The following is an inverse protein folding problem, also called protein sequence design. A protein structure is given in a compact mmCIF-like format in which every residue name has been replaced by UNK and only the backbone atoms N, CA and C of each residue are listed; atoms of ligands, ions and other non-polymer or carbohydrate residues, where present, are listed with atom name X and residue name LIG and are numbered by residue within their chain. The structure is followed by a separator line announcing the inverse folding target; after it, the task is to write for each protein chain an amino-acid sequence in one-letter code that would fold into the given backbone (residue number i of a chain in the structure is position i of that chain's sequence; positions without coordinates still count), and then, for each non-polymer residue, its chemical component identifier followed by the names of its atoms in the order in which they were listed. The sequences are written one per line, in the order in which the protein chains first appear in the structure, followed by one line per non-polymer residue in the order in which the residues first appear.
data_IF_148678235910
#
_entry.id   IF_148678235910
#
_cell.length_a   1.000
_cell.length_b   1.000
_cell.length_c   1.000
_cell.angle_alpha   90.00
_cell.angle_beta   90.00
_cell.angle_gamma   90.00
#
_symmetry.space_group_name_H-M   'P 1'
#
loop_
_entity.id
_entity.type
_entity.pdbx_description
1 polymer ?
#
# COMPACT_ATOMS: atom_id res chain seq x y z
N UNK A 1 27.54 23.28 -68.03
CA UNK A 1 28.88 22.75 -67.52
C UNK A 1 28.40 23.88 -66.25
N UNK A 2 28.01 23.62 -65.48
CA UNK A 2 27.89 24.20 -63.92
C UNK A 2 28.20 23.51 -62.99
N UNK A 3 29.72 23.67 -62.42
CA UNK A 3 29.62 22.56 -61.24
C UNK A 3 29.93 23.79 -60.58
N UNK A 4 28.91 23.86 -59.14
CA UNK A 4 28.83 24.49 -58.24
C UNK A 4 29.55 24.16 -57.00
N UNK A 5 30.88 24.89 -56.29
CA UNK A 5 32.11 24.08 -55.36
C UNK A 5 31.33 24.29 -53.95
N UNK A 6 30.81 23.68 -53.00
CA UNK A 6 30.69 24.20 -51.75
C UNK A 6 31.69 23.60 -50.77
N UNK A 7 32.12 24.85 -49.70
CA UNK A 7 32.97 25.41 -48.78
C UNK A 7 32.26 24.43 -47.54
N UNK A 8 32.47 23.50 -47.25
CA UNK A 8 32.15 23.39 -45.61
C UNK A 8 33.25 24.07 -44.58
N UNK A 9 32.31 24.50 -43.44
CA UNK A 9 33.27 25.23 -42.44
C UNK A 9 32.92 24.56 -41.30
N UNK A 10 34.84 23.97 -40.82
CA UNK A 10 35.06 23.17 -39.70
C UNK A 10 34.49 23.70 -38.58
N UNK A 11 33.31 23.14 -38.02
CA UNK A 11 33.07 23.37 -36.79
C UNK A 11 34.11 22.66 -35.11
N UNK A 12 34.97 24.17 -34.96
CA UNK A 12 35.55 23.64 -33.49
C UNK A 12 34.81 23.01 -32.15
N UNK A 13 34.65 22.14 -31.78
CA UNK A 13 34.14 21.52 -30.32
C UNK A 13 35.14 22.35 -29.45
N UNK A 14 35.26 23.29 -28.83
CA UNK A 14 35.76 23.48 -27.67
C UNK A 14 34.62 23.68 -26.72
N UNK A 15 34.14 22.55 -25.92
CA UNK A 15 32.98 22.49 -24.95
C UNK A 15 33.92 22.50 -23.70
N UNK A 16 34.35 22.72 -22.68
CA UNK A 16 34.58 22.40 -21.20
C UNK A 16 33.54 22.17 -20.09
N UNK A 17 33.88 21.07 -19.38
CA UNK A 17 33.05 20.68 -18.72
C UNK A 17 32.27 22.03 -17.86
N UNK A 18 30.66 21.77 -17.82
CA UNK A 18 29.87 22.91 -17.29
C UNK A 18 29.91 22.64 -15.93
N UNK A 19 30.45 23.28 -14.65
CA UNK A 19 30.41 22.62 -13.15
C UNK A 19 28.77 22.54 -12.37
N UNK A 20 27.83 22.69 -13.21
CA UNK A 20 26.72 21.90 -12.31
C UNK A 20 26.45 20.39 -12.17
N UNK A 21 27.33 19.81 -13.61
CA UNK A 21 26.92 18.32 -13.83
C UNK A 21 27.75 17.62 -12.15
N UNK A 22 28.74 18.43 -11.69
CA UNK A 22 29.45 17.50 -10.32
C UNK A 22 28.80 17.41 -9.48
N UNK A 23 27.82 18.87 -9.50
CA UNK A 23 27.17 19.08 -7.94
C UNK A 23 26.08 17.62 -7.96
N UNK A 24 25.30 17.41 -9.30
CA UNK A 24 24.47 16.09 -9.05
C UNK A 24 24.79 15.06 -9.44
N UNK A 25 26.30 14.41 -9.68
CA UNK A 25 26.96 13.17 -9.32
C UNK A 25 27.20 13.20 -7.59
N UNK A 26 27.38 14.31 -7.43
CA UNK A 26 28.02 14.30 -5.88
C UNK A 26 26.95 14.06 -5.10
N UNK A 27 26.05 14.72 -5.31
CA UNK A 27 24.16 14.20 -4.62
C UNK A 27 23.48 13.08 -4.50
N UNK A 28 23.72 12.57 -5.69
CA UNK A 28 23.76 11.22 -6.11
C UNK A 28 24.66 10.05 -5.09
N UNK A 29 25.47 10.18 -5.36
CA UNK A 29 26.89 9.22 -4.39
C UNK A 29 26.37 9.23 -2.62
N UNK A 30 25.55 10.67 -2.31
CA UNK A 30 24.89 11.03 -1.06
C UNK A 30 24.18 10.17 -1.00
N UNK A 31 22.82 9.39 -1.86
CA UNK A 31 21.80 9.37 -1.87
C UNK A 31 22.38 7.73 -1.85
N UNK A 32 22.95 6.74 -2.80
CA UNK A 32 23.17 5.53 -2.83
C UNK A 32 24.06 5.80 -1.11
N UNK A 33 24.97 6.10 -0.94
CA UNK A 33 25.64 5.96 0.47
C UNK A 33 24.20 6.05 1.66
N UNK A 34 23.06 6.35 1.37
CA UNK A 34 22.25 6.32 2.45
C UNK A 34 21.43 5.08 1.97
N UNK A 35 21.21 5.09 0.75
CA UNK A 35 20.23 3.57 0.49
C UNK A 35 20.93 2.41 0.65
N UNK A 36 22.89 2.25 0.57
CA UNK A 36 22.99 1.03 1.22
C UNK A 36 22.86 0.80 2.64
N UNK A 37 23.21 2.01 3.28
CA UNK A 37 23.00 1.83 4.56
C UNK A 37 21.75 1.35 5.35
N UNK A 38 20.88 1.55 4.52
CA UNK A 38 19.16 0.82 4.82
C UNK A 38 18.68 -0.27 4.63
N UNK A 39 19.61 -0.62 3.33
CA UNK A 39 20.03 -1.86 2.74
C UNK A 39 20.29 -2.71 4.16
N UNK A 40 21.46 -2.45 4.57
CA UNK A 40 22.31 -3.07 5.26
C UNK A 40 21.72 -3.47 6.87
N UNK A 41 21.24 -2.73 6.93
CA UNK A 41 19.88 -2.38 8.43
C UNK A 41 19.08 -3.36 8.23
N UNK A 42 18.60 -3.20 6.82
CA UNK A 42 17.42 -4.63 6.43
C UNK A 42 17.80 -5.34 6.71
N UNK A 43 18.73 -6.09 5.82
CA UNK A 43 19.32 -7.43 5.69
C UNK A 43 19.70 -7.95 7.54
N UNK A 44 20.41 -7.20 8.19
CA UNK A 44 20.77 -7.50 9.53
C UNK A 44 19.44 -8.07 10.31
N UNK A 45 18.81 -7.31 9.82
CA UNK A 45 16.90 -7.21 10.82
C UNK A 45 16.30 -8.48 10.34
N UNK A 46 16.70 -8.75 8.73
CA UNK A 46 16.01 -10.00 8.27
C UNK A 46 16.66 -11.32 8.56
N UNK A 47 18.19 -11.30 8.79
CA UNK A 47 19.06 -12.62 9.48
C UNK A 47 18.93 -12.44 10.99
N UNK A 48 18.40 -11.86 11.46
CA UNK A 48 18.02 -11.69 13.14
C UNK A 48 16.55 -12.60 13.13
N UNK A 49 15.25 -12.24 12.68
CA UNK A 49 14.52 -12.90 12.51
C UNK A 49 14.80 -14.09 11.73
N UNK A 50 15.52 -14.55 10.59
CA UNK A 50 15.94 -16.43 10.66
C UNK A 50 16.12 -16.80 11.17
N UNK A 51 17.51 -16.66 11.97
CA UNK A 51 18.32 -17.09 13.05
C UNK A 51 17.34 -17.31 14.26
N UNK A 52 16.74 -16.56 15.21
CA UNK A 52 15.29 -16.85 15.83
C UNK A 52 14.35 -17.81 15.45
N UNK A 53 13.74 -17.70 14.20
CA UNK A 53 12.89 -18.55 14.14
C UNK A 53 13.62 -19.87 13.88
N UNK A 54 14.85 -20.02 13.52
CA UNK A 54 15.37 -21.73 13.45
C UNK A 54 15.68 -21.98 14.83
N UNK A 55 15.98 -20.85 15.51
CA UNK A 55 16.22 -21.72 16.93
C UNK A 55 15.13 -22.27 17.66
N UNK A 56 14.04 -21.04 16.96
CA UNK A 56 12.71 -22.16 18.06
C UNK A 56 12.18 -23.54 17.13
N UNK A 57 13.04 -23.51 15.73
CA UNK A 57 12.73 -24.64 14.98
C UNK A 57 13.52 -26.18 15.59
N UNK A 58 14.75 -25.80 16.44
CA UNK A 58 15.63 -26.93 16.64
C UNK A 58 15.54 -27.14 17.79
N UNK A 59 15.09 -26.32 19.05
CA UNK A 59 15.27 -26.30 20.08
C UNK A 59 13.73 -27.15 20.60
N UNK A 60 12.93 -27.87 20.47
CA UNK A 60 11.93 -28.84 20.54
C UNK A 60 12.34 -30.75 20.31
N UNK A 61 13.51 -30.92 20.14
CA UNK A 61 13.99 -32.31 20.43
C UNK A 61 15.40 -32.28 21.64
N UNK A 62 14.90 -32.42 22.47
CA UNK A 62 16.00 -33.19 23.89
C UNK A 62 14.87 -33.16 24.57
N UNK A 63 14.91 -34.81 25.24
CA UNK A 63 14.14 -34.88 26.64
C UNK A 63 14.71 -34.06 27.78
N UNK A 64 13.76 -34.13 29.07
CA UNK A 64 14.16 -34.84 30.49
C UNK A 64 15.67 -34.14 31.23
N UNK A 65 15.27 -33.41 32.46
CA UNK A 65 15.64 -33.69 33.52
C UNK A 65 15.30 -31.78 34.37
N UNK A 66 14.81 -32.24 35.26
CA UNK A 66 14.62 -31.02 36.75
C UNK A 66 13.26 -30.82 36.97
N UNK A 67 12.76 -31.34 37.71
CA UNK A 67 11.92 -30.70 38.58
C UNK A 67 12.44 -29.60 39.76
N UNK A 68 11.90 -28.03 39.60
CA UNK A 68 12.17 -27.24 40.82
C UNK A 68 11.53 -25.95 40.16
N UNK A 69 10.21 -26.26 41.11
CA UNK A 69 9.56 -24.53 42.06
C UNK A 69 9.13 -23.44 41.41
N UNK A 70 7.19 -23.64 41.20
CA UNK A 70 6.31 -22.94 41.80
C UNK A 70 6.76 -21.75 41.19
N UNK A 71 6.84 -21.17 39.93
CA UNK A 71 5.61 -20.01 39.57
C UNK A 71 4.51 -20.68 38.54
N UNK A 72 3.86 -20.82 39.36
CA UNK A 72 2.19 -21.28 38.43
C UNK A 72 1.77 -19.84 37.61
N UNK A 73 2.33 -19.17 36.73
CA UNK A 73 2.17 -18.26 35.63
C UNK A 73 1.34 -19.34 34.83
N UNK A 74 -0.52 -19.53 34.82
CA UNK A 74 -0.79 -20.04 33.70
C UNK A 74 -0.61 -19.32 32.41
N UNK A 75 0.06 -19.38 31.87
CA UNK A 75 0.38 -19.31 30.47
C UNK A 75 -0.77 -20.11 29.59
N UNK A 76 -1.96 -19.80 29.99
CA UNK A 76 -3.25 -20.81 29.09
C UNK A 76 -2.31 -20.83 27.59
N UNK A 77 -2.65 -22.01 27.26
CA UNK A 77 -2.70 -22.26 25.95
C UNK A 77 -2.98 -21.11 25.30
N UNK A 78 -1.90 -20.39 24.27
CA UNK A 78 -2.23 -19.40 23.36
C UNK A 78 -2.48 -20.76 22.06
N UNK A 79 -3.83 -20.78 22.00
CA UNK A 79 -4.02 -21.73 20.93
C UNK A 79 -4.36 -20.48 20.26
N UNK A 80 -3.53 -19.78 19.43
CA UNK A 80 -4.00 -19.22 17.75
C UNK A 80 -5.29 -18.92 18.03
N UNK A 81 -5.49 -17.84 18.61
CA UNK A 81 -6.94 -16.93 18.64
C UNK A 81 -6.94 -15.83 17.97
N UNK A 82 -6.03 -15.94 16.86
CA UNK A 82 -6.17 -14.60 15.73
C UNK A 82 -7.22 -15.16 14.53
N UNK A 83 -7.42 -16.61 14.20
CA UNK A 83 -7.99 -17.26 13.38
C UNK A 83 -9.32 -17.33 13.59
N UNK A 84 -9.84 -17.19 14.61
CA UNK A 84 -11.79 -17.36 15.62
C UNK A 84 -12.51 -16.08 14.88
N UNK A 85 -12.05 -14.90 14.70
CA UNK A 85 -12.67 -13.99 14.13
C UNK A 85 -12.20 -12.75 13.63
N UNK A 86 -12.10 -13.39 12.11
CA UNK A 86 -11.55 -12.37 10.99
C UNK A 86 -12.58 -12.20 9.86
N UNK A 87 -13.30 -10.82 10.08
CA UNK A 87 -14.28 -9.91 8.92
C UNK A 87 -13.28 -10.20 7.96
N UNK A 88 -13.80 -10.39 6.99
CA UNK A 88 -12.84 -10.04 6.03
C UNK A 88 -13.78 -9.87 4.67
N UNK A 89 -13.59 -9.18 3.34
CA UNK A 89 -14.10 -8.82 2.11
C UNK A 89 -13.71 -8.61 0.80
N UNK A 90 -13.89 -9.24 -0.21
CA UNK A 90 -13.45 -9.13 -1.51
C UNK A 90 -14.37 -8.66 -2.58
N UNK A 91 -13.55 -7.65 -3.49
CA UNK A 91 -14.43 -7.35 -4.42
C UNK A 91 -14.91 -8.93 -5.21
N UNK A 92 -15.95 -8.54 -5.95
CA UNK A 92 -16.29 -9.58 -7.08
C UNK A 92 -15.99 -8.97 -8.20
N UNK A 93 -16.79 -8.16 -8.24
CA UNK A 93 -16.45 -6.76 -9.61
C UNK A 93 -15.47 -6.36 -9.40
N UNK A 94 -14.69 -6.08 -10.44
CA UNK A 94 -13.71 -4.76 -11.01
C UNK A 94 -14.02 -3.90 -11.84
N UNK A 95 -14.51 -2.99 -11.54
CA UNK A 95 -14.90 -1.75 -12.47
C UNK A 95 -13.87 -1.46 -13.41
N UNK A 96 -13.65 -1.83 -14.59
CA UNK A 96 -12.44 -1.61 -15.42
C UNK A 96 -12.54 -0.28 -15.90
N UNK A 97 -13.61 0.30 -16.48
CA UNK A 97 -13.59 1.85 -16.90
C UNK A 97 -14.52 2.71 -15.78
N UNK A 98 -13.53 3.82 -15.24
CA UNK A 98 -14.55 5.02 -14.30
C UNK A 98 -15.03 6.00 -15.35
N UNK A 99 -16.09 6.67 -15.56
CA UNK A 99 -16.84 7.10 -16.14
C UNK A 99 -16.28 8.86 -15.89
N UNK A 100 -16.53 9.51 -16.80
CA UNK A 100 -16.41 10.95 -17.07
C UNK A 100 -17.43 11.41 -16.21
N UNK A 101 -17.45 12.42 -15.36
CA UNK A 101 -18.10 13.05 -14.31
C UNK A 101 -17.40 14.44 -14.44
N UNK A 102 -19.08 15.22 -14.68
CA UNK A 102 -18.80 16.26 -14.04
C UNK A 102 -18.67 17.00 -13.17
N UNK A 103 -18.08 17.96 -12.98
CA UNK A 103 -17.51 18.80 -11.19
C UNK A 103 -19.13 19.29 -10.39
N UNK A 104 -19.19 18.97 -9.38
CA UNK A 104 -20.47 19.14 -8.53
C UNK A 104 -21.62 18.24 -8.65
N UNK A 105 -21.41 17.39 -9.57
CA UNK A 105 -22.76 16.43 -9.50
C UNK A 105 -22.31 15.47 -8.58
N UNK A 106 -23.59 14.29 -8.39
CA UNK A 106 -23.23 13.21 -7.37
C UNK A 106 -23.35 12.11 -7.90
N UNK A 107 -21.78 11.40 -7.78
CA UNK A 107 -22.07 9.85 -8.10
C UNK A 107 -22.22 8.89 -7.18
N UNK A 108 -23.22 7.76 -7.63
CA UNK A 108 -23.70 6.51 -6.70
C UNK A 108 -22.00 5.60 -7.33
N UNK A 109 -21.58 4.95 -6.52
CA UNK A 109 -20.71 4.01 -6.85
C UNK A 109 -20.76 2.92 -6.16
N UNK A 110 -20.94 1.72 -7.22
CA UNK A 110 -21.50 0.41 -6.24
C UNK A 110 -20.56 -0.38 -6.43
N UNK A 111 -20.00 -1.53 -5.65
CA UNK A 111 -19.23 -2.53 -5.54
C UNK A 111 -20.04 -3.72 -5.02
N UNK A 112 -19.67 -4.97 -6.02
CA UNK A 112 -20.33 -6.22 -5.66
C UNK A 112 -18.87 -7.12 -4.65
N UNK A 113 -19.39 -6.90 -3.27
CA UNK A 113 -18.29 -7.56 -2.49
C UNK A 113 -19.07 -9.02 -1.80
N UNK A 114 -18.05 -9.76 -1.35
CA UNK A 114 -18.04 -11.10 -1.13
C UNK A 114 -17.94 -11.54 0.05
N UNK A 115 -18.30 -11.74 1.27
CA UNK A 115 -17.78 -11.96 2.98
C UNK A 115 -16.88 -13.01 2.55
N UNK A 116 -15.47 -12.86 2.54
CA UNK A 116 -14.58 -14.02 3.16
C UNK A 116 -14.10 -14.27 4.21
N UNK A 117 -14.47 -13.64 5.24
CA UNK A 117 -14.64 -13.69 6.15
C UNK A 117 -15.01 -15.07 7.11
N UNK A 118 -15.18 -15.32 8.61
CA UNK A 118 -15.64 -16.93 9.36
C UNK A 118 -17.29 -15.73 10.20
N UNK A 119 -17.27 -14.60 10.14
CA UNK A 119 -18.27 -14.04 10.57
C UNK A 119 -19.26 -13.34 9.45
N UNK A 120 -20.58 -13.31 10.09
CA UNK A 120 -21.25 -12.78 9.29
C UNK A 120 -21.24 -11.33 9.46
N UNK A 121 -21.87 -10.61 8.45
CA UNK A 121 -21.84 -8.96 8.37
C UNK A 121 -23.33 -8.62 9.01
N UNK A 122 -23.50 -7.58 9.44
CA UNK A 122 -24.82 -7.21 10.94
C UNK A 122 -24.69 -5.89 10.79
N UNK A 123 -25.97 -5.56 11.48
CA UNK A 123 -25.99 -3.77 11.26
C UNK A 123 -24.80 -3.28 12.19
N UNK A 124 -24.12 -3.96 12.87
CA UNK A 124 -23.01 -2.99 13.73
C UNK A 124 -21.96 -3.33 12.19
N UNK A 125 -21.83 -4.01 11.52
CA UNK A 125 -21.02 -3.55 10.43
C UNK A 125 -21.12 -2.64 9.59
N UNK A 126 -19.96 -1.63 9.54
CA UNK A 126 -20.53 -0.33 8.93
C UNK A 126 -18.88 -0.17 7.26
N UNK A 127 -19.02 0.18 6.41
CA UNK A 127 -18.22 0.81 5.63
C UNK A 127 -17.37 2.06 5.96
N UNK A 128 -16.15 2.02 6.74
CA UNK A 128 -15.38 3.73 7.07
C UNK A 128 -14.49 3.71 5.56
N UNK A 129 -14.56 5.14 5.67
CA UNK A 129 -13.29 5.84 4.87
C UNK A 129 -12.01 5.80 5.46
N UNK A 130 -11.18 5.15 4.82
CA UNK A 130 -9.77 5.00 5.26
C UNK A 130 -8.80 6.30 4.93
N UNK A 131 -8.81 6.31 3.29
CA UNK A 131 -7.81 7.18 2.91
C UNK A 131 -8.41 7.37 1.01
N UNK A 132 -7.42 8.51 0.51
CA UNK A 132 -8.07 8.79 -0.68
C UNK A 132 -8.34 10.33 -0.96
N UNK A 133 -8.51 10.90 -1.62
CA UNK A 133 -8.30 12.53 -2.42
C UNK A 133 -9.94 13.42 -1.36
N UNK A 134 -8.95 14.20 -0.58
CA UNK A 134 -10.04 14.90 0.09
C UNK A 134 -11.05 15.34 -0.41
N UNK A 135 -11.01 15.92 -1.61
CA UNK A 135 -11.96 16.41 -2.61
C UNK A 135 -12.71 15.58 -3.08
N UNK A 136 -12.65 14.30 -3.29
CA UNK A 136 -13.88 13.41 -3.24
C UNK A 136 -14.48 12.69 -2.15
N UNK A 137 -15.72 13.59 -1.57
CA UNK A 137 -15.64 13.06 0.24
C UNK A 137 -17.33 12.10 -0.75
N UNK A 138 -17.23 11.08 0.75
CA UNK A 138 -18.37 10.36 0.67
C UNK A 138 -20.07 11.28 1.38
N UNK A 139 -21.11 11.27 0.62
CA UNK A 139 -21.76 12.41 1.72
C UNK A 139 -22.46 11.88 2.65
N UNK A 140 -21.99 10.32 2.85
CA UNK A 140 -22.11 9.65 4.34
C UNK A 140 -21.24 9.34 4.86
N UNK A 141 -20.88 9.54 6.20
CA UNK A 141 -20.43 9.56 6.77
C UNK A 141 -19.92 7.89 7.16
N UNK A 142 -21.28 7.03 7.34
CA UNK A 142 -21.62 5.79 8.02
C UNK A 142 -22.55 5.26 6.73
N UNK A 143 -21.45 4.12 5.98
CA UNK A 143 -22.51 3.36 5.14
C UNK A 143 -22.81 2.20 5.44
N UNK A 144 -24.13 2.08 5.81
CA UNK A 144 -24.64 0.72 6.17
C UNK A 144 -24.27 -0.72 5.23
N UNK A 145 -23.76 -1.50 5.13
CA UNK A 145 -23.56 -2.81 4.58
C UNK A 145 -24.58 -3.78 4.20
N UNK A 146 -24.81 -4.67 3.80
CA UNK A 146 -25.73 -5.78 3.38
C UNK A 146 -25.57 -7.02 4.70
N UNK A 147 -26.44 -6.99 5.22
CA UNK A 147 -26.18 -9.04 6.11
C UNK A 147 -25.86 -9.56 4.94
N UNK A 148 -24.43 -10.20 5.03
CA UNK A 148 -24.20 -11.56 4.52
C UNK A 148 -23.01 -12.31 5.98
N UNK A 149 -23.98 -13.74 5.58
CA UNK A 149 -23.03 -14.50 5.59
C UNK A 149 -21.63 -14.99 5.18
N UNK A 150 -20.88 -15.66 5.81
CA UNK A 150 -19.45 -16.29 5.17
C UNK A 150 -19.76 -16.72 3.78
N UNK A 151 -19.02 -16.46 2.77
CA UNK A 151 -19.14 -16.96 1.18
C UNK A 151 -20.39 -16.22 0.56
N UNK A 152 -21.59 -15.12 1.25
CA UNK A 152 -22.48 -14.58 0.68
C UNK A 152 -22.02 -13.39 -0.26
N UNK A 153 -22.18 -13.29 -1.36
CA UNK A 153 -22.24 -11.96 -2.08
C UNK A 153 -23.46 -11.05 -1.70
N UNK A 154 -22.46 -9.18 -1.54
CA UNK A 154 -23.57 -7.69 -1.84
C UNK A 154 -23.18 -7.52 -2.25
N UNK A 155 -24.13 -6.13 -2.37
CA UNK A 155 -23.83 -4.54 -3.27
C UNK A 155 -23.61 -3.53 -2.09
N UNK A 156 -22.45 -2.88 -2.29
CA UNK A 156 -22.32 -2.06 -1.04
C UNK A 156 -22.22 -0.70 -2.15
N UNK A 157 -23.11 0.55 -1.56
CA UNK A 157 -22.99 1.66 -2.27
C UNK A 157 -22.73 2.81 -1.87
N UNK A 158 -21.95 3.38 -2.39
CA UNK A 158 -21.26 5.25 -1.68
C UNK A 158 -21.83 6.22 -2.72
N UNK A 159 -22.33 7.41 -2.15
CA UNK A 159 -22.90 8.49 -3.30
C UNK A 159 -21.48 9.28 -2.63
N UNK A 160 -21.34 9.54 -3.63
CA UNK A 160 -19.97 10.74 -3.89
C UNK A 160 -19.64 12.15 -4.43
N UNK A 161 -19.48 13.19 -3.65
CA UNK A 161 -20.08 14.34 -4.17
C UNK A 161 -18.37 14.88 -5.19
N UNK A 162 -18.50 14.72 -6.27
CA UNK A 162 -17.74 14.98 -7.45
C UNK A 162 -17.07 16.05 -7.27
N UNK A 163 -15.72 16.79 -6.98
CA UNK A 163 -15.41 18.19 -6.98
C UNK A 163 -15.84 19.45 -8.14
N UNK A 164 -16.14 20.52 -8.35
CA UNK A 164 -15.92 21.65 -9.11
C UNK A 164 -14.75 22.23 -9.13
N UNK A 165 -14.26 21.93 -10.31
CA UNK A 165 -12.96 22.65 -10.36
C UNK A 165 -13.13 24.35 -10.73
N UNK A 166 -13.17 25.12 -9.58
CA UNK A 166 -13.28 26.63 -9.83
C UNK A 166 -11.93 26.72 -10.29
N UNK A 167 -11.60 27.65 -11.28
CA UNK A 167 -10.25 28.12 -11.98
C UNK A 167 -10.13 29.37 -10.97
N UNK A 168 -9.31 29.33 -9.96
CA UNK A 168 -9.47 30.88 -9.33
C UNK A 168 -8.28 31.52 -10.35
N UNK A 169 -8.78 32.74 -10.66
CA UNK A 169 -7.77 33.49 -11.55
C UNK A 169 -6.83 33.85 -10.40
N UNK A 170 -5.54 34.07 -10.32
CA UNK A 170 -4.53 34.16 -9.48
C UNK A 170 -4.63 36.02 -10.20
N UNK A 171 -4.95 36.90 -9.76
CA UNK A 171 -4.43 38.05 -9.67
C UNK A 171 -3.36 38.66 -9.14
#
# INVERSE_FOLDING_TARGET
MNSTQNDIPLVSYRGGPRGDETKDLINSLKIEGKLERKLEKLEHKTKKIKEKKLALLTKSSDSDAGQSSSRSHSYRHCAKQDDLQKYDAVPVNTQKVVPHMLGGEVYLHQWEVMNTGKLPWTSETTLNFTWGAKALKPLDTIISVPHLKPGETGTLAVRLQIPCVTYVKLK
#
